data_IF_734984531819
#
_entry.id   IF_734984531819
#
_cell.length_a   1.000
_cell.length_b   1.000
_cell.length_c   1.000
_cell.angle_alpha   90.00
_cell.angle_beta   90.00
_cell.angle_gamma   90.00
#
_symmetry.space_group_name_H-M   'P 1'
#
loop_
_entity.id
_entity.type
_entity.pdbx_description
1 polymer ?
#
# COMPACT_ATOMS: atom_id res chain seq x y z
N UNK A 1 23.56 4.01 -5.32
CA UNK A 1 21.98 4.22 -5.45
C UNK A 1 21.90 3.69 -7.01
N UNK A 2 21.01 2.58 -7.09
CA UNK A 2 20.68 1.57 -8.49
C UNK A 2 19.84 2.55 -8.74
N UNK A 3 19.80 2.77 -10.35
CA UNK A 3 19.30 3.78 -11.04
C UNK A 3 18.36 3.26 -10.77
N UNK A 4 16.70 3.85 -10.80
CA UNK A 4 15.65 3.60 -11.05
C UNK A 4 15.21 3.06 -12.86
N UNK A 5 15.68 3.47 -13.74
CA UNK A 5 15.75 3.57 -14.61
C UNK A 5 17.27 3.45 -15.26
N UNK A 6 17.34 2.24 -16.50
CA UNK A 6 18.29 1.76 -17.09
C UNK A 6 17.90 1.32 -18.82
N UNK A 7 19.21 0.78 -19.25
CA UNK A 7 18.83 0.67 -20.64
C UNK A 7 19.56 -0.98 -20.39
N UNK A 8 19.27 -1.72 -21.29
CA UNK A 8 19.79 -3.16 -22.07
C UNK A 8 19.50 -2.74 -23.68
N UNK A 9 20.16 -3.43 -24.28
CA UNK A 9 19.91 -3.15 -25.53
C UNK A 9 19.61 -2.42 -26.70
N UNK A 10 19.41 -1.30 -25.97
CA UNK A 10 18.73 0.24 -26.58
C UNK A 10 17.34 0.62 -25.95
N UNK A 11 16.75 -0.56 -25.35
CA UNK A 11 15.53 -1.00 -24.67
C UNK A 11 15.37 -0.26 -23.35
N UNK A 12 14.91 1.10 -23.26
CA UNK A 12 14.29 1.30 -21.39
C UNK A 12 14.09 0.43 -20.43
N UNK A 13 14.18 0.17 -19.39
CA UNK A 13 13.79 -0.36 -18.38
C UNK A 13 13.94 0.59 -17.17
N UNK A 14 12.40 0.17 -16.56
CA UNK A 14 12.20 0.57 -14.66
C UNK A 14 12.44 -0.62 -13.63
N UNK A 15 12.85 -0.22 -12.73
CA UNK A 15 12.57 -1.07 -11.56
C UNK A 15 11.67 -0.42 -10.70
N UNK A 16 10.65 -1.58 -10.33
CA UNK A 16 9.16 -1.33 -9.64
C UNK A 16 8.79 -2.55 -8.21
N UNK A 17 8.18 -1.96 -7.95
CA UNK A 17 7.62 -3.39 -6.79
C UNK A 17 8.91 -4.33 -6.74
N UNK A 18 9.50 -4.41 -5.83
CA UNK A 18 9.94 -5.73 -5.05
C UNK A 18 11.17 -5.53 -6.21
N UNK A 19 12.18 -4.35 -6.98
CA UNK A 19 13.19 -4.60 -7.97
C UNK A 19 12.81 -5.30 -9.23
N UNK A 20 11.17 -5.39 -9.37
CA UNK A 20 11.12 -6.28 -10.95
C UNK A 20 11.59 -5.15 -11.78
N UNK A 21 12.06 -5.69 -12.47
CA UNK A 21 12.15 -4.88 -13.89
C UNK A 21 10.86 -4.55 -15.24
N UNK A 22 10.65 -3.46 -15.21
CA UNK A 22 9.35 -3.16 -16.51
C UNK A 22 10.08 -2.67 -17.70
N UNK A 23 9.65 -3.11 -18.86
CA UNK A 23 10.29 -2.60 -20.37
C UNK A 23 9.25 -1.91 -20.59
N UNK A 24 9.71 -0.32 -20.82
CA UNK A 24 9.55 0.74 -20.92
C UNK A 24 9.23 0.68 -22.61
N UNK A 25 7.51 0.78 -22.56
CA UNK A 25 6.88 0.85 -24.29
C UNK A 25 7.16 2.40 -24.58
N UNK A 26 7.90 2.57 -25.41
CA UNK A 26 8.39 3.73 -26.91
C UNK A 26 7.13 3.80 -27.77
N UNK A 27 6.36 4.52 -28.00
CA UNK A 27 5.15 4.44 -28.87
C UNK A 27 5.62 4.09 -30.31
N UNK A 28 6.85 5.07 -30.61
CA UNK A 28 7.49 5.00 -31.89
C UNK A 28 8.10 3.42 -32.57
N UNK A 29 8.28 2.82 -31.43
CA UNK A 29 9.04 1.20 -31.06
C UNK A 29 8.58 0.12 -30.88
N UNK A 30 7.03 0.10 -31.19
CA UNK A 30 6.43 -1.09 -29.91
C UNK A 30 6.44 -2.31 -30.60
N UNK A 31 6.54 -2.00 -31.97
CA UNK A 31 6.78 -3.24 -32.48
C UNK A 31 8.22 -4.26 -31.70
N UNK A 32 9.05 -3.31 -31.89
CA UNK A 32 10.14 -3.67 -31.63
C UNK A 32 10.41 -3.92 -30.07
N UNK A 33 9.66 -2.70 -29.13
CA UNK A 33 9.68 -3.51 -27.72
C UNK A 33 8.86 -4.91 -27.59
N UNK A 34 8.03 -5.05 -28.68
CA UNK A 34 7.23 -6.50 -28.35
C UNK A 34 7.87 -7.40 -28.44
N UNK A 35 8.51 -7.55 -29.95
CA UNK A 35 9.84 -8.69 -30.61
C UNK A 35 10.71 -8.54 -29.15
N UNK A 36 11.32 -7.83 -28.84
CA UNK A 36 12.73 -7.91 -27.84
C UNK A 36 11.53 -8.42 -26.98
N UNK A 37 10.89 -8.10 -25.90
CA UNK A 37 10.24 -8.73 -25.25
C UNK A 37 9.79 -10.18 -25.28
N UNK A 38 9.39 -10.57 -26.25
CA UNK A 38 8.68 -11.91 -26.46
C UNK A 38 10.16 -12.47 -26.57
N UNK A 39 11.51 -12.37 -27.47
CA UNK A 39 12.79 -13.28 -27.53
C UNK A 39 13.53 -13.39 -26.05
N UNK A 40 13.32 -11.91 -24.90
CA UNK A 40 13.88 -12.36 -24.05
C UNK A 40 12.93 -12.50 -22.72
N UNK A 41 11.61 -13.13 -22.91
CA UNK A 41 10.47 -13.75 -21.99
C UNK A 41 10.53 -12.45 -20.77
N UNK A 42 10.32 -11.26 -21.71
CA UNK A 42 9.89 -10.00 -20.70
C UNK A 42 8.46 -9.75 -20.77
N UNK A 43 7.63 -10.03 -19.62
CA UNK A 43 6.58 -10.23 -19.63
C UNK A 43 5.54 -8.49 -18.44
N UNK A 44 6.73 -7.93 -18.47
CA UNK A 44 5.77 -6.56 -17.59
C UNK A 44 6.44 -5.35 -18.10
N UNK A 45 5.49 -4.77 -18.55
CA UNK A 45 5.56 -3.42 -19.38
C UNK A 45 5.18 -1.89 -18.74
N UNK A 46 6.22 -0.85 -18.59
CA UNK A 46 5.80 0.07 -18.02
C UNK A 46 5.46 0.80 -19.60
N UNK A 47 3.99 1.64 -19.49
CA UNK A 47 3.62 2.86 -20.18
C UNK A 47 2.93 4.02 -19.85
N UNK A 48 3.96 5.00 -20.31
CA UNK A 48 3.97 6.34 -19.43
C UNK A 48 4.47 7.46 -20.66
N UNK A 49 3.67 8.49 -20.22
CA UNK A 49 3.93 9.64 -21.00
C UNK A 49 5.37 10.24 -20.99
N UNK A 50 6.03 9.70 -19.86
CA UNK A 50 7.42 10.39 -19.72
C UNK A 50 9.15 9.44 -20.62
N UNK A 51 7.97 8.22 -20.83
CA UNK A 51 9.21 7.18 -21.65
C UNK A 51 8.60 7.42 -22.92
N UNK A 52 8.38 8.44 -23.51
CA UNK A 52 7.67 8.71 -24.88
C UNK A 52 6.32 8.09 -25.70
N UNK A 53 5.61 7.36 -24.58
CA UNK A 53 4.17 7.23 -25.30
C UNK A 53 3.29 8.03 -24.77
N UNK A 54 3.11 9.34 -26.04
CA UNK A 54 2.56 10.31 -26.45
C UNK A 54 1.24 9.53 -26.54
N UNK A 55 0.33 8.81 -26.58
CA UNK A 55 -1.11 8.06 -27.10
C UNK A 55 -1.49 8.37 -25.88
N UNK A 56 -2.95 7.75 -26.07
CA UNK A 56 -4.16 7.57 -24.97
C UNK A 56 -4.34 5.90 -25.28
N UNK A 57 -4.40 5.86 -26.32
CA UNK A 57 -4.81 4.21 -27.02
C UNK A 57 -3.36 3.06 -26.41
N UNK A 58 -3.56 2.31 -26.06
CA UNK A 58 -2.78 1.23 -25.66
C UNK A 58 -3.30 -0.18 -26.16
N UNK A 59 -4.12 0.30 -27.31
CA UNK A 59 -5.64 -0.99 -27.98
C UNK A 59 -4.11 -2.36 -28.37
N UNK A 60 -3.12 -1.73 -28.82
CA UNK A 60 -2.10 -3.00 -28.85
C UNK A 60 -1.74 -4.35 -28.45
N UNK A 61 -1.61 -3.71 -27.02
CA UNK A 61 -2.10 -4.74 -25.41
C UNK A 61 -3.12 -6.11 -26.02
N UNK A 62 -4.09 -5.64 -26.70
CA UNK A 62 -4.99 -7.12 -27.51
C UNK A 62 -4.23 -7.86 -28.09
N UNK A 63 -3.62 -7.70 -29.01
CA UNK A 63 -2.06 -8.60 -29.29
C UNK A 63 -1.90 -9.86 -28.78
N UNK A 64 -1.42 -9.01 -27.03
CA UNK A 64 -0.07 -9.86 -26.63
C UNK A 64 -1.73 -9.86 -25.50
N UNK A 65 -2.41 -10.83 -25.37
CA UNK A 65 -3.48 -10.58 -24.19
C UNK A 65 -2.67 -12.13 -23.73
N UNK A 66 -2.32 -13.21 -23.78
CA UNK A 66 -1.75 -14.15 -23.60
C UNK A 66 -0.29 -14.24 -23.17
N UNK A 67 0.40 -13.46 -23.24
CA UNK A 67 1.35 -12.89 -23.33
C UNK A 67 2.11 -11.83 -21.47
N UNK A 68 1.17 -10.79 -21.71
CA UNK A 68 1.30 -9.78 -20.89
C UNK A 68 1.47 -10.27 -19.22
N UNK A 69 1.86 -10.54 -18.38
CA UNK A 69 1.67 -10.54 -17.02
C UNK A 69 1.66 -9.49 -15.82
N UNK A 70 2.36 -8.07 -16.35
CA UNK A 70 2.23 -7.17 -15.68
C UNK A 70 2.16 -5.79 -16.38
N UNK A 71 1.56 -4.58 -15.99
CA UNK A 71 1.55 -3.36 -16.25
C UNK A 71 1.18 -2.32 -15.58
N UNK A 72 2.57 -1.49 -15.58
CA UNK A 72 2.31 -0.14 -14.98
C UNK A 72 2.19 0.97 -15.77
N UNK A 73 1.29 1.45 -15.56
CA UNK A 73 0.35 3.03 -16.36
C UNK A 73 0.38 3.95 -15.24
N UNK A 74 1.59 5.01 -16.09
CA UNK A 74 1.56 6.16 -14.90
C UNK A 74 1.13 7.16 -15.42
N UNK A 75 0.09 7.44 -16.26
CA UNK A 75 -0.45 8.28 -17.26
C UNK A 75 -1.90 8.15 -17.18
N UNK A 76 -2.80 9.28 -16.38
CA UNK A 76 -3.96 9.22 -16.50
C UNK A 76 -4.93 9.48 -17.73
N UNK A 77 -4.59 9.82 -18.72
CA UNK A 77 -5.19 10.39 -19.93
C UNK A 77 -5.18 8.87 -20.90
N UNK A 78 -4.77 7.54 -20.54
CA UNK A 78 -4.71 6.16 -21.19
C UNK A 78 -6.09 6.10 -21.43
N UNK A 79 -6.49 5.32 -22.26
CA UNK A 79 -7.81 4.37 -22.40
C UNK A 79 -7.46 3.05 -22.03
N UNK A 80 -8.29 3.13 -20.79
CA UNK A 80 -7.78 1.23 -19.79
C UNK A 80 -8.99 0.27 -20.19
N UNK A 81 -9.58 0.59 -21.22
CA UNK A 81 -10.58 -0.06 -21.84
C UNK A 81 -9.90 -1.62 -22.25
N UNK A 82 -8.52 -1.82 -22.90
CA UNK A 82 -8.54 -3.35 -23.28
C UNK A 82 -7.82 -3.94 -22.06
N UNK A 83 -7.22 -3.38 -21.04
CA UNK A 83 -7.05 -3.92 -19.65
C UNK A 83 -8.39 -5.06 -19.54
N UNK A 84 -9.56 -5.06 -19.35
CA UNK A 84 -10.84 -5.67 -19.35
C UNK A 84 -10.37 -7.31 -20.51
N UNK A 85 -9.41 -7.39 -20.92
CA UNK A 85 -9.02 -8.46 -22.14
C UNK A 85 -7.68 -9.15 -21.99
N UNK A 86 -7.32 -8.51 -21.00
CA UNK A 86 -5.80 -9.07 -20.08
C UNK A 86 -5.88 -10.13 -19.18
N UNK A 87 -6.36 -11.40 -19.28
CA UNK A 87 -6.87 -12.40 -18.23
C UNK A 87 -5.87 -13.29 -17.49
N UNK A 88 -4.60 -12.85 -18.36
CA UNK A 88 -2.86 -13.09 -18.02
C UNK A 88 -2.45 -12.28 -16.67
N UNK A 89 -3.35 -10.86 -16.44
CA UNK A 89 -2.47 -10.10 -15.91
C UNK A 89 -2.17 -10.79 -14.31
N UNK A 90 -1.25 -10.91 -13.58
CA UNK A 90 -0.87 -10.91 -12.60
C UNK A 90 -0.50 -9.28 -11.85
N UNK A 91 0.30 -8.30 -11.90
CA UNK A 91 0.18 -7.02 -11.62
C UNK A 91 -0.32 -5.96 -12.22
N UNK A 92 -0.88 -5.18 -11.98
CA UNK A 92 -1.77 -4.06 -12.12
C UNK A 92 -1.43 -2.64 -11.51
N UNK A 93 -0.82 -1.60 -12.26
CA UNK A 93 -0.77 0.03 -11.58
C UNK A 93 -1.36 0.57 -12.58
N UNK A 94 -2.07 1.66 -11.98
CA UNK A 94 -2.41 2.39 -12.87
C UNK A 94 -2.94 3.81 -12.10
N UNK A 95 -3.19 5.06 -12.84
CA UNK A 95 -3.86 6.20 -11.97
C UNK A 95 -4.45 6.65 -11.80
N UNK A 96 -5.51 7.84 -12.27
CA UNK A 96 -6.39 8.29 -12.15
C UNK A 96 -7.29 8.33 -13.74
N UNK A 97 -8.12 7.58 -13.66
CA UNK A 97 -8.97 7.15 -15.01
C UNK A 97 -10.07 6.90 -14.98
N UNK A 98 -10.77 8.07 -14.00
CA UNK A 98 -12.20 8.56 -14.04
C UNK A 98 -13.65 8.04 -14.64
N UNK A 99 -13.34 8.24 -15.89
CA UNK A 99 -14.20 8.09 -17.38
C UNK A 99 -13.91 6.97 -17.57
N UNK A 100 -13.21 5.94 -17.25
CA UNK A 100 -13.20 4.50 -18.14
C UNK A 100 -13.76 3.31 -16.77
N UNK A 101 -14.08 2.11 -17.46
CA UNK A 101 -14.80 0.97 -16.49
C UNK A 101 -13.86 -0.02 -16.78
N UNK A 102 -13.48 -0.47 -15.72
CA UNK A 102 -12.66 -1.93 -15.63
C UNK A 102 -13.85 -3.08 -14.56
N UNK A 103 -13.46 -3.75 -14.65
CA UNK A 103 -14.22 -5.01 -14.45
C UNK A 103 -13.14 -5.63 -13.76
N UNK A 104 -12.98 -5.94 -12.64
CA UNK A 104 -12.09 -6.89 -11.54
C UNK A 104 -12.25 -8.33 -11.64
N UNK A 105 -13.35 -8.63 -12.20
CA UNK A 105 -13.85 -10.07 -12.67
C UNK A 105 -13.43 -10.68 -13.93
N UNK A 106 -12.82 -9.95 -14.88
CA UNK A 106 -12.25 -10.04 -16.14
C UNK A 106 -10.64 -10.34 -15.93
N UNK A 107 -10.48 -10.15 -14.45
CA UNK A 107 -8.64 -10.45 -14.32
C UNK A 107 -8.44 -11.36 -13.12
N UNK A 108 -8.63 -12.71 -13.34
CA UNK A 108 -8.68 -13.55 -11.94
C UNK A 108 -7.56 -14.17 -11.99
N UNK A 109 -6.34 -13.85 -12.42
CA UNK A 109 -4.91 -14.27 -12.19
C UNK A 109 -4.30 -12.65 -11.38
N UNK A 110 -4.87 -11.93 -11.21
CA UNK A 110 -4.44 -10.40 -10.31
C UNK A 110 -4.05 -10.69 -8.85
N UNK A 111 -2.80 -10.92 -8.63
CA UNK A 111 -2.54 -10.60 -7.71
C UNK A 111 -1.99 -9.42 -6.68
N UNK A 112 -1.02 -8.32 -7.66
CA UNK A 112 -0.93 -7.55 -7.04
C UNK A 112 -1.96 -6.23 -7.73
N UNK A 113 -2.56 -5.35 -7.26
CA UNK A 113 -3.28 -3.93 -7.71
C UNK A 113 -3.11 -2.88 -7.08
N UNK A 114 -2.54 -2.01 -7.73
CA UNK A 114 -2.66 -0.39 -6.98
C UNK A 114 -2.74 0.69 -7.88
N UNK A 115 -3.83 0.99 -7.40
CA UNK A 115 -5.28 2.31 -8.37
C UNK A 115 -5.41 3.19 -7.63
N UNK A 116 -5.93 4.64 -8.47
CA UNK A 116 -7.13 5.40 -7.71
C UNK A 116 -8.06 5.14 -7.68
N UNK A 117 -8.83 4.95 -6.47
CA UNK A 117 -10.63 4.71 -6.79
C UNK A 117 -11.24 5.58 -7.46
N UNK A 118 -12.51 4.98 -8.00
CA UNK A 118 -13.55 5.69 -8.94
C UNK A 118 -14.34 4.63 -8.90
N UNK A 119 -15.71 5.29 -9.03
CA UNK A 119 -17.04 4.48 -9.36
C UNK A 119 -17.49 3.64 -10.53
N UNK A 120 -16.67 3.30 -11.31
CA UNK A 120 -16.48 2.38 -12.65
C UNK A 120 -15.60 1.41 -12.65
N UNK A 121 -14.98 1.53 -11.46
CA UNK A 121 -14.65 0.08 -10.89
C UNK A 121 -15.25 -1.01 -10.24
N UNK A 122 -15.84 -1.92 -10.96
CA UNK A 122 -16.53 -2.86 -10.93
C UNK A 122 -15.64 -4.14 -10.49
N UNK A 123 -16.99 -4.80 -9.40
CA UNK A 123 -16.61 -6.35 -8.96
C UNK A 123 -15.30 -6.42 -8.37
N UNK A 124 -14.62 -5.37 -7.59
CA UNK A 124 -13.65 -5.78 -6.61
C UNK A 124 -13.96 -6.79 -5.81
N UNK A 125 -14.55 -6.62 -5.14
CA UNK A 125 -15.50 -7.70 -4.29
C UNK A 125 -14.91 -9.63 -5.09
N UNK A 126 -14.64 -9.35 -5.89
CA UNK A 126 -14.53 -10.63 -6.64
C UNK A 126 -13.02 -11.36 -7.22
N UNK A 127 -11.94 -10.37 -7.02
CA UNK A 127 -10.59 -9.61 -7.54
C UNK A 127 -10.43 -11.36 -5.69
N UNK A 128 -10.34 -12.28 -6.26
CA UNK A 128 -10.39 -13.43 -5.12
C UNK A 128 -8.81 -13.47 -4.94
N UNK A 129 -8.04 -13.42 -5.82
CA UNK A 129 -6.64 -14.01 -6.56
C UNK A 129 -5.77 -12.94 -5.22
N UNK A 130 -6.42 -11.93 -5.40
CA UNK A 130 -5.38 -10.27 -4.72
C UNK A 130 -4.64 -10.93 -3.81
N UNK A 131 -3.57 -10.61 -3.51
CA UNK A 131 -2.08 -10.58 -2.55
C UNK A 131 -2.17 -9.37 -1.80
N UNK A 132 -1.92 -8.43 -2.31
CA UNK A 132 -1.53 -7.22 -2.62
C UNK A 132 -2.34 -6.15 -3.26
N UNK A 133 -3.30 -5.23 -2.34
CA UNK A 133 -3.86 -4.10 -2.52
C UNK A 133 -3.63 -2.56 -2.42
N UNK A 134 -3.26 -1.66 -2.88
CA UNK A 134 -3.19 -0.59 -3.00
C UNK A 134 -4.21 0.43 -3.32
N UNK A 135 -4.97 1.40 -2.74
CA UNK A 135 -6.06 2.34 -3.51
C UNK A 135 -5.48 3.45 -2.56
N UNK A 136 -5.62 4.86 -3.43
CA UNK A 136 -5.72 6.08 -3.12
C UNK A 136 -6.74 6.47 -3.52
N UNK A 137 -7.44 7.93 -2.92
CA UNK A 137 -8.63 8.23 -2.66
C UNK A 137 -9.56 7.30 -2.39
N UNK A 138 -9.65 6.15 -1.84
CA UNK A 138 -10.24 5.32 -1.36
C UNK A 138 -12.01 5.75 -1.05
N UNK A 139 -13.31 5.56 -1.76
CA UNK A 139 -13.92 6.04 -1.16
C UNK A 139 -15.40 5.64 -1.90
N UNK A 140 -15.62 3.98 -1.10
CA UNK A 140 -17.26 3.57 -1.23
C UNK A 140 -18.46 4.02 -0.85
N UNK A 141 -19.35 3.51 -1.16
CA UNK A 141 -20.69 4.26 -0.84
C UNK A 141 -20.68 3.86 0.49
N UNK A 142 -20.54 2.38 1.50
CA UNK A 142 -20.71 2.16 2.62
C UNK A 142 -19.45 3.18 3.50
N UNK A 143 -18.05 3.53 3.04
CA UNK A 143 -17.80 4.37 3.69
C UNK A 143 -16.73 3.26 4.71
N UNK A 144 -16.09 2.57 4.48
CA UNK A 144 -15.72 1.26 5.03
C UNK A 144 -14.78 -0.04 3.89
N UNK A 145 -14.49 -0.76 4.46
CA UNK A 145 -13.87 -1.78 3.67
C UNK A 145 -14.83 -3.04 3.38
N UNK A 146 -16.08 -3.28 3.77
CA UNK A 146 -17.46 -4.33 3.54
C UNK A 146 -16.88 -4.91 2.37
N UNK A 147 -16.66 -4.05 1.01
CA UNK A 147 -16.46 -4.73 -0.27
C UNK A 147 -15.04 -5.79 -0.37
N UNK A 148 -14.08 -5.41 0.77
CA UNK A 148 -13.11 -6.24 0.49
C UNK A 148 -13.02 -7.47 1.36
N UNK A 149 -13.76 -7.85 2.04
CA UNK A 149 -14.55 -8.81 2.70
C UNK A 149 -14.07 -9.74 2.52
N UNK A 150 -14.12 -10.20 1.37
CA UNK A 150 -14.33 -11.78 0.63
C UNK A 150 -12.80 -11.77 -0.20
N UNK A 151 -11.34 -10.89 0.35
CA UNK A 151 -9.90 -11.36 -0.48
C UNK A 151 -9.45 -11.43 0.75
N UNK A 152 -9.83 -13.10 1.34
CA UNK A 152 -8.98 -13.57 1.70
C UNK A 152 -7.93 -14.32 1.60
N UNK A 153 -7.12 -13.77 0.37
CA UNK A 153 -5.96 -13.84 0.23
C UNK A 153 -4.95 -13.00 0.75
N UNK A 154 -5.78 -11.87 1.00
CA UNK A 154 -4.99 -10.55 1.17
C UNK A 154 -3.84 -10.46 2.14
N UNK A 155 -2.75 -9.82 1.85
CA UNK A 155 -1.29 -9.78 3.15
C UNK A 155 -1.45 -8.52 2.98
N UNK A 156 -1.46 -7.72 1.96
CA UNK A 156 -1.12 -6.55 2.49
C UNK A 156 -2.09 -5.44 1.83
N UNK A 157 -2.63 -4.70 3.04
CA UNK A 157 -3.35 -3.45 2.44
C UNK A 157 -3.35 -1.71 2.58
N UNK A 158 -2.87 -1.08 1.29
CA UNK A 158 -2.58 0.24 1.63
C UNK A 158 -3.92 1.09 0.91
N UNK A 159 -3.99 2.09 1.99
CA UNK A 159 -5.34 3.13 1.74
C UNK A 159 -4.52 4.10 1.84
N UNK A 160 -5.15 5.55 0.53
CA UNK A 160 -4.55 6.65 0.69
C UNK A 160 -5.40 7.83 0.66
N UNK A 161 -5.20 8.78 1.13
CA UNK A 161 -6.39 9.67 0.93
C UNK A 161 -8.28 9.43 0.81
N UNK A 162 -8.57 8.53 2.02
CA UNK A 162 -9.81 8.42 1.89
C UNK A 162 -10.35 9.00 3.12
N UNK A 163 -12.10 9.04 2.77
CA UNK A 163 -12.97 9.21 3.71
C UNK A 163 -13.30 8.39 4.07
N UNK A 164 -12.98 6.93 4.61
CA UNK A 164 -13.45 6.14 5.31
C UNK A 164 -13.78 6.23 6.79
N UNK A 165 -14.97 5.84 7.75
CA UNK A 165 -15.14 5.84 9.05
C UNK A 165 -14.99 4.85 9.39
N UNK A 166 -14.70 3.83 9.54
CA UNK A 166 -15.14 2.77 10.40
C UNK A 166 -13.57 1.67 9.48
N UNK A 167 -13.49 0.37 10.29
CA UNK A 167 -12.72 -0.27 10.25
C UNK A 167 -13.60 -1.80 9.56
N UNK A 168 -14.83 -1.37 9.37
CA UNK A 168 -15.52 -2.84 8.73
C UNK A 168 -15.19 -3.49 8.15
N UNK A 169 -15.35 -4.95 8.03
CA UNK A 169 -15.08 -5.46 6.56
C UNK A 169 -13.97 -6.29 6.97
N UNK A 170 -12.67 -5.59 7.38
CA UNK A 170 -11.41 -5.91 7.69
C UNK A 170 -11.06 -6.87 8.92
N UNK A 171 -12.15 -7.42 9.84
CA UNK A 171 -12.16 -8.08 10.67
C UNK A 171 -12.47 -9.80 9.73
N UNK A 172 -12.35 -9.75 7.80
CA UNK A 172 -12.63 -11.21 7.22
C UNK A 172 -11.33 -11.52 6.71
N UNK A 173 -10.33 -10.68 6.82
CA UNK A 173 -8.97 -10.57 6.05
C UNK A 173 -7.95 -11.36 7.19
N UNK A 174 -8.01 -12.21 7.75
CA UNK A 174 -7.53 -13.30 8.13
C UNK A 174 -5.86 -13.36 8.25
N UNK A 175 -5.69 -13.19 6.92
CA UNK A 175 -4.22 -13.39 6.46
C UNK A 175 -3.55 -12.28 6.23
N UNK A 176 -4.14 -11.02 6.81
CA UNK A 176 -3.59 -9.57 6.37
C UNK A 176 -2.13 -9.60 7.69
N UNK A 177 -1.39 -9.15 6.84
CA UNK A 177 0.02 -8.93 7.54
C UNK A 177 0.39 -7.40 7.54
N UNK A 178 0.17 -6.54 6.83
CA UNK A 178 0.85 -5.62 6.74
C UNK A 178 -0.76 -4.57 6.30
N UNK A 179 -1.16 -3.85 6.95
CA UNK A 179 -2.27 -2.63 6.89
C UNK A 179 -1.21 -0.87 7.30
N UNK A 180 -1.76 -0.71 6.07
CA UNK A 180 -1.00 1.27 5.74
C UNK A 180 -2.44 1.85 5.73
N UNK A 181 -2.93 2.62 7.06
CA UNK A 181 -4.11 4.19 6.41
C UNK A 181 -3.33 5.31 6.31
N UNK A 182 -3.33 5.61 5.32
CA UNK A 182 -2.71 7.04 5.03
C UNK A 182 -3.40 8.20 4.91
N UNK A 183 -3.58 9.37 5.37
CA UNK A 183 -4.64 10.61 5.06
C UNK A 183 -5.65 9.54 5.41
N UNK A 184 -6.26 9.40 6.16
CA UNK A 184 -7.82 9.26 6.61
C UNK A 184 -8.67 9.64 7.17
N UNK A 185 -8.72 10.65 7.35
CA UNK A 185 -8.57 11.85 8.54
C UNK A 185 -10.37 12.27 8.91
N UNK A 186 -11.18 11.16 8.11
CA UNK A 186 -12.70 11.03 8.37
C UNK A 186 -12.77 9.73 9.70
N UNK A 187 -11.36 8.65 9.38
CA UNK A 187 -11.19 7.47 10.51
C UNK A 187 -11.96 7.71 12.01
N UNK A 188 -12.53 7.25 12.87
CA UNK A 188 -12.87 8.03 13.75
C UNK A 188 -12.72 6.85 15.36
N UNK A 189 -12.34 5.75 14.64
CA UNK A 189 -12.34 4.89 15.75
C UNK A 189 -11.67 3.00 15.39
N UNK A 190 -10.61 2.74 15.88
CA UNK A 190 -9.71 2.05 15.89
C UNK A 190 -10.40 1.19 16.83
N UNK A 191 -10.98 -0.23 15.84
CA UNK A 191 -10.64 -1.23 16.62
C UNK A 191 -10.31 -2.79 16.13
N UNK A 192 -10.20 -3.22 17.24
CA UNK A 192 -9.67 -4.29 17.40
C UNK A 192 -10.71 -5.80 16.55
N UNK A 193 -10.31 -6.49 15.69
CA UNK A 193 -11.62 -7.51 15.24
C UNK A 193 -11.15 -8.95 15.85
N UNK A 194 -10.17 -9.34 17.00
CA UNK A 194 -9.60 -10.58 16.67
C UNK A 194 -8.93 -10.99 16.07
N UNK A 195 -8.81 -10.55 14.46
CA UNK A 195 -8.43 -11.53 13.32
C UNK A 195 -6.88 -10.80 13.07
N UNK A 196 -6.34 -9.92 13.49
CA UNK A 196 -5.13 -9.09 13.07
C UNK A 196 -4.35 -9.54 14.01
N UNK A 197 -4.44 -11.35 14.51
CA UNK A 197 -3.35 -11.67 14.90
C UNK A 197 -1.80 -11.78 14.19
N UNK A 198 -2.09 -12.20 12.82
CA UNK A 198 -1.13 -12.25 11.55
C UNK A 198 -0.45 -11.02 11.30
N UNK A 199 -1.17 -9.65 11.84
CA UNK A 199 -0.45 -8.24 11.24
C UNK A 199 0.64 -7.65 12.26
N UNK A 200 1.84 -7.72 11.24
CA UNK A 200 3.15 -7.43 11.57
C UNK A 200 3.42 -5.75 11.60
N UNK A 201 2.51 -5.36 10.46
CA UNK A 201 2.65 -3.73 10.49
C UNK A 201 1.71 -3.12 9.98
N UNK A 202 1.33 -2.08 11.07
CA UNK A 202 0.27 -1.15 11.03
C UNK A 202 0.62 -0.01 10.99
N UNK A 203 0.44 0.81 9.95
CA UNK A 203 0.79 2.44 9.68
C UNK A 203 -0.66 3.11 9.76
N UNK A 204 -0.77 4.03 10.77
CA UNK A 204 -1.76 4.88 11.06
C UNK A 204 -0.96 6.22 10.52
N UNK A 205 -1.50 7.16 9.13
CA UNK A 205 -0.28 8.35 8.80
C UNK A 205 -1.64 9.12 8.64
N UNK A 206 -1.82 10.29 9.50
CA UNK A 206 -2.43 11.46 9.17
C UNK A 206 -3.61 11.34 9.64
N UNK A 207 -4.32 9.98 10.47
CA UNK A 207 -5.58 9.75 10.96
C UNK A 207 -6.41 10.35 12.31
N UNK A 208 -6.12 11.75 10.94
CA UNK A 208 -6.68 12.71 12.33
C UNK A 208 -7.80 13.01 13.74
N UNK A 209 -8.94 11.90 13.48
CA UNK A 209 -10.21 11.75 14.08
C UNK A 209 -9.84 10.44 14.54
N UNK A 210 -8.58 9.71 14.53
CA UNK A 210 -8.92 8.20 14.88
C UNK A 210 -8.41 8.41 16.52
N UNK A 211 -9.57 7.72 17.43
CA UNK A 211 -9.50 7.29 18.49
C UNK A 211 -9.54 5.71 19.14
N UNK A 212 -9.29 5.33 20.21
CA UNK A 212 -9.11 3.85 20.43
C UNK A 212 -7.73 3.50 20.19
N UNK A 213 -6.34 4.50 19.95
CA UNK A 213 -5.18 3.41 19.65
C UNK A 213 -4.64 3.02 20.46
N UNK A 214 -5.34 3.02 21.99
CA UNK A 214 -4.70 2.16 23.04
C UNK A 214 -5.29 0.20 22.70
N UNK A 215 -6.33 0.41 21.63
CA UNK A 215 -6.34 -1.41 21.68
C UNK A 215 -5.35 -1.82 20.42
N UNK A 216 -4.34 -1.43 20.22
CA UNK A 216 -3.85 -1.77 19.43
C UNK A 216 -2.63 -2.78 19.95
N UNK A 217 -2.85 -2.65 21.86
CA UNK A 217 -1.75 -3.51 22.54
C UNK A 217 -2.14 -4.91 22.19
N UNK A 218 -3.67 -5.27 21.68
CA UNK A 218 -4.04 -6.55 21.41
C UNK A 218 -3.52 -7.27 20.27
N UNK A 219 -2.41 -6.65 19.50
CA UNK A 219 -2.16 -7.37 17.84
C UNK A 219 -0.56 -7.60 18.56
N UNK A 220 -0.69 -8.84 19.06
CA UNK A 220 0.69 -9.45 19.41
C UNK A 220 1.80 -9.52 18.69
N UNK A 221 1.49 -9.75 17.69
CA UNK A 221 2.48 -9.81 16.41
C UNK A 221 3.13 -8.69 15.24
N UNK A 222 2.17 -7.73 16.20
CA UNK A 222 3.45 -6.56 15.67
C UNK A 222 4.77 -6.44 15.83
N UNK A 223 5.19 -6.18 14.70
CA UNK A 223 6.71 -6.02 14.43
C UNK A 223 7.27 -4.28 14.19
N UNK A 224 5.82 -3.57 13.66
CA UNK A 224 5.97 -2.37 13.18
C UNK A 224 4.82 -1.34 13.26
N UNK A 225 5.37 -0.37 14.04
CA UNK A 225 3.75 0.63 14.54
C UNK A 225 4.33 2.09 14.07
N UNK A 226 3.52 2.45 12.97
CA UNK A 226 3.53 3.85 12.37
C UNK A 226 1.83 4.71 13.24
N UNK A 227 2.34 6.09 13.94
CA UNK A 227 0.81 6.51 13.98
C UNK A 227 1.34 8.30 13.86
N UNK A 228 2.15 8.17 12.80
CA UNK A 228 2.57 9.77 12.59
C UNK A 228 1.44 10.67 12.74
N UNK A 229 1.14 12.14 12.94
CA UNK A 229 -0.13 12.72 12.97
C UNK A 229 -1.61 12.53 13.34
N UNK A 230 -1.44 10.99 13.80
CA UNK A 230 -2.61 11.22 15.03
C UNK A 230 -2.99 11.66 16.04
N UNK A 231 -4.11 11.51 16.77
CA UNK A 231 -5.07 12.28 17.87
C UNK A 231 -3.22 12.00 18.88
N UNK A 232 -3.55 13.04 19.47
CA UNK A 232 -2.35 13.09 21.19
C UNK A 232 -3.19 11.72 21.83
N UNK A 233 -2.54 11.20 22.60
CA UNK A 233 -2.80 10.35 23.32
C UNK A 233 -2.17 10.17 24.39
N UNK A 234 -2.97 10.13 25.82
CA UNK A 234 -2.45 10.24 27.17
C UNK A 234 -1.58 9.51 27.24
N UNK A 235 -0.95 8.01 27.40
CA UNK A 235 0.44 7.85 27.48
C UNK A 235 0.85 6.65 26.48
N UNK A 236 1.80 6.16 26.57
CA UNK A 236 2.37 4.62 25.74
C UNK A 236 2.35 3.41 26.67
N UNK A 237 1.79 3.60 27.92
CA UNK A 237 2.12 2.56 28.47
C UNK A 237 1.76 0.90 27.86
N UNK A 238 0.79 1.29 26.92
CA UNK A 238 -0.40 0.29 26.10
C UNK A 238 0.77 -0.62 25.59
N UNK A 239 2.15 0.05 24.75
CA UNK A 239 3.27 -0.53 24.19
C UNK A 239 3.65 -1.63 24.43
N UNK A 240 4.07 -1.68 26.28
CA UNK A 240 4.41 -2.46 26.63
C UNK A 240 4.52 -3.92 26.79
N UNK A 241 2.75 -4.31 25.92
CA UNK A 241 2.44 -5.16 25.43
C UNK A 241 2.65 -5.77 24.02
N UNK A 242 3.13 -5.19 23.51
CA UNK A 242 4.04 -5.60 21.93
C UNK A 242 5.38 -6.11 22.26
N UNK A 243 5.45 -7.21 22.39
CA UNK A 243 6.78 -7.74 22.66
C UNK A 243 7.57 -7.61 21.64
N UNK A 244 7.35 -7.80 20.42
CA UNK A 244 8.02 -8.18 18.80
C UNK A 244 8.19 -6.82 18.62
N UNK A 245 7.75 -5.90 19.05
CA UNK A 245 7.97 -4.47 18.57
C UNK A 245 9.14 -3.88 18.52
N UNK A 246 9.58 -4.04 16.82
CA UNK A 246 11.18 -3.37 16.41
C UNK A 246 11.23 -1.91 16.13
N UNK A 247 10.00 -1.61 15.49
CA UNK A 247 9.99 0.21 14.76
C UNK A 247 9.17 1.08 15.24
N UNK A 248 8.78 2.19 15.77
CA UNK A 248 8.43 2.94 16.69
C UNK A 248 8.34 4.23 15.90
N UNK A 249 7.52 4.79 15.35
CA UNK A 249 7.40 6.10 14.39
C UNK A 249 6.06 6.97 15.07
N UNK A 250 6.29 7.85 15.93
CA UNK A 250 5.10 8.56 16.42
C UNK A 250 5.38 10.14 16.22
N UNK A 251 5.75 10.76 15.07
CA UNK A 251 6.21 11.56 14.78
C UNK A 251 5.06 12.65 14.70
N UNK A 252 4.96 13.92 15.25
CA UNK A 252 3.48 14.72 15.50
C UNK A 252 2.40 13.99 15.99
N UNK A 253 2.59 13.36 17.01
CA UNK A 253 1.51 12.61 18.17
C UNK A 253 2.08 13.00 18.91
N UNK A 254 1.52 13.68 19.85
CA UNK A 254 2.24 14.13 21.46
C UNK A 254 1.23 12.87 22.38
N UNK A 255 2.56 12.57 23.13
CA UNK A 255 2.42 12.07 24.54
C UNK A 255 1.80 12.72 25.42
N UNK A 256 0.43 13.04 25.93
CA UNK A 256 0.42 14.08 26.93
C UNK A 256 0.99 13.91 28.11
N UNK A 257 0.92 12.51 29.01
CA UNK A 257 2.02 12.20 30.02
C UNK A 257 3.10 12.52 29.88
N UNK A 258 3.86 12.74 28.91
CA UNK A 258 5.21 12.83 28.41
C UNK A 258 6.37 11.69 29.19
N UNK A 259 5.87 10.25 29.10
CA UNK A 259 6.52 9.77 30.37
C UNK A 259 7.26 8.84 29.07
N UNK A 260 8.31 8.84 28.67
CA UNK A 260 8.63 8.06 27.22
C UNK A 260 9.97 7.27 28.31
N UNK A 261 10.01 6.81 29.33
CA UNK A 261 10.66 5.70 30.12
C UNK A 261 10.52 4.70 29.77
N UNK A 262 8.83 4.60 29.14
CA UNK A 262 7.91 3.09 29.04
C UNK A 262 8.58 2.66 27.56
N UNK A 263 9.16 3.02 27.16
CA UNK A 263 9.85 2.67 25.69
C UNK A 263 11.46 1.77 26.50
N UNK A 264 12.07 1.91 27.43
CA UNK A 264 13.02 0.99 27.55
C UNK A 264 12.79 -0.46 27.98
N UNK A 265 11.52 -0.63 28.30
CA UNK A 265 10.63 -2.15 27.88
C UNK A 265 10.81 -2.78 27.08
N UNK A 266 10.67 -2.39 25.78
CA UNK A 266 10.70 -2.45 24.62
C UNK A 266 11.99 -2.64 23.37
N UNK A 267 13.18 -2.29 24.44
CA UNK A 267 14.57 -2.73 23.81
C UNK A 267 14.13 -4.02 23.46
N UNK A 268 15.52 -4.80 21.78
CA UNK A 268 16.01 -3.46 21.20
C UNK A 268 15.16 -2.95 20.22
N UNK A 269 15.37 -1.59 19.88
CA UNK A 269 14.84 -1.06 18.39
C UNK A 269 15.51 -0.97 17.53
N UNK A 270 14.87 -1.47 16.12
CA UNK A 270 15.36 -1.16 14.75
C UNK A 270 15.80 0.05 14.47
N UNK A 271 14.35 0.43 14.75
CA UNK A 271 14.05 1.99 14.22
C UNK A 271 13.27 2.73 15.34
N UNK A 272 13.81 3.79 15.78
CA UNK A 272 12.71 4.68 16.70
C UNK A 272 12.50 6.32 15.90
N UNK A 273 11.36 6.79 16.26
CA UNK A 273 11.48 8.20 15.96
C UNK A 273 10.21 8.35 16.19
N UNK A 274 10.37 9.51 17.21
CA UNK A 274 9.43 10.71 17.78
C UNK A 274 9.71 11.83 17.83
N UNK A 275 8.81 12.67 17.78
CA UNK A 275 9.08 14.48 17.83
C UNK A 275 9.21 14.66 19.06
N UNK A 276 10.14 15.22 19.61
CA UNK A 276 10.76 15.37 21.26
C UNK A 276 10.17 16.88 21.17
N UNK A 277 9.18 16.43 22.17
CA UNK A 277 8.48 17.67 22.77
C UNK A 277 9.17 18.41 24.36
N UNK A 278 8.81 19.58 24.64
CA UNK A 278 9.66 20.08 25.72
C UNK A 278 9.29 19.21 26.93
N UNK A 279 8.10 18.79 27.11
CA UNK A 279 7.57 17.91 28.78
C UNK A 279 8.10 16.52 28.28
N UNK A 280 8.78 15.75 27.47
CA UNK A 280 8.78 14.53 27.54
C UNK A 280 10.63 14.13 28.49
N UNK A 281 10.10 12.90 29.18
CA UNK A 281 11.40 12.65 30.03
C UNK A 281 12.48 11.82 29.43
N UNK A 282 12.40 11.62 28.21
CA UNK A 282 13.63 11.25 27.39
C UNK A 282 13.45 11.80 25.88
N UNK A 283 14.75 11.64 25.05
CA UNK A 283 14.71 11.73 23.54
C UNK A 283 15.14 10.42 22.56
N UNK A 284 14.99 10.39 21.40
CA UNK A 284 15.33 9.59 20.85
C UNK A 284 16.79 8.71 21.29
N UNK A 285 17.88 9.74 21.35
CA UNK A 285 18.96 9.54 21.42
C UNK A 285 19.18 8.93 22.74
N UNK A 286 18.50 9.12 24.07
CA UNK A 286 18.68 8.47 25.51
C UNK A 286 17.92 7.53 25.10
N UNK A 287 16.73 6.97 24.75
CA UNK A 287 16.05 5.66 23.75
C UNK A 287 16.71 4.55 23.43
N UNK A 288 17.71 5.28 22.46
CA UNK A 288 18.03 4.62 21.29
C UNK A 288 19.60 4.09 22.07
N UNK A 289 20.35 4.91 22.96
CA UNK A 289 21.69 4.58 23.62
C UNK A 289 22.12 4.41 25.01
N UNK A 290 20.63 4.13 25.90
CA UNK A 290 21.04 3.67 27.17
C UNK A 290 20.60 2.28 27.57
N UNK A 291 21.63 1.59 28.15
CA UNK A 291 21.46 0.25 28.80
C UNK A 291 20.76 0.17 30.29
N UNK A 292 19.74 1.56 30.28
CA UNK A 292 18.42 1.77 31.65
C UNK A 292 17.35 0.49 31.76
N UNK A 293 17.30 0.00 33.02
CA UNK A 293 17.02 -1.99 32.93
C UNK A 293 15.73 -1.42 33.23
#
# INVERSE_FOLDING_TARGET
>A
MEKWEFKKDDFRFRRRLNNQEFLCVELNKIDQCMEYAIQNDIKHFEISYFHHYKSNDISFLINYIEYIEGLYLSSDFLDISPLNQLKQLKQLVFGDHEQQHLDLANLPKLVFLSFTWHKNIKNLDKAYSLESLGIGKYNPKSKDFSQLSQLNKLHSLGIDRSNITALSGLENLSHLQHLSLRHCPKLEKFQYFDNFRNLKSLSLDQCKRISGLPQIQYIKQLESLRMDGCPDISDIKFLAELKFLKKLYIMKTKVLDGNMSHLFKLKPFEELAYTNYIHYTHDNWDIMNTDEP
#
